data_IF_358986694189
#
_entry.id   IF_358986694189
#
_cell.length_a   1.000
_cell.length_b   1.000
_cell.length_c   1.000
_cell.angle_alpha   90.00
_cell.angle_beta   90.00
_cell.angle_gamma   90.00
#
_symmetry.space_group_name_H-M   'P 1'
#
loop_
_entity.id
_entity.type
_entity.pdbx_description
1 polymer ?
#
# COMPACT_ATOMS: atom_id res chain seq x y z
N UNK A 1 34.90 27.66 30.51
CA UNK A 1 34.01 28.19 30.18
C UNK A 1 33.62 28.12 28.58
N UNK A 2 34.35 27.59 27.58
CA UNK A 2 34.04 27.67 26.41
C UNK A 2 33.97 26.16 26.20
N UNK A 3 34.06 25.74 26.90
CA UNK A 3 33.94 23.77 26.71
C UNK A 3 32.77 23.63 27.39
N UNK A 4 31.52 24.06 27.98
CA UNK A 4 30.14 24.28 27.87
C UNK A 4 29.28 24.35 27.32
N UNK A 5 29.91 25.44 26.53
CA UNK A 5 29.39 26.34 24.87
C UNK A 5 29.23 24.95 23.46
N UNK A 6 30.30 24.52 23.69
CA UNK A 6 30.30 23.45 22.80
C UNK A 6 29.98 22.00 22.70
N UNK A 7 29.73 21.66 24.09
CA UNK A 7 28.69 20.53 24.61
C UNK A 7 27.44 21.46 24.02
N UNK A 8 26.68 22.17 24.35
CA UNK A 8 25.47 22.51 24.03
C UNK A 8 25.28 22.47 22.85
N UNK A 9 26.48 23.10 21.92
CA UNK A 9 25.84 23.13 20.03
C UNK A 9 26.26 21.88 19.73
N UNK A 10 26.86 20.64 20.19
CA UNK A 10 26.79 19.29 19.89
C UNK A 10 25.92 18.62 20.01
N UNK A 11 24.78 18.67 20.52
CA UNK A 11 23.35 17.89 21.21
C UNK A 11 22.39 18.76 20.83
N UNK A 12 22.48 19.48 19.77
CA UNK A 12 21.05 20.09 18.99
C UNK A 12 21.34 19.42 17.50
N UNK A 13 20.66 19.14 17.06
CA UNK A 13 20.13 18.57 15.76
C UNK A 13 20.70 17.09 15.70
N UNK A 14 20.29 16.20 16.37
CA UNK A 14 20.04 14.69 16.21
C UNK A 14 19.08 14.55 16.67
N UNK A 15 17.81 15.82 16.25
CA UNK A 15 16.44 15.25 15.99
C UNK A 15 16.50 14.71 15.06
N UNK A 16 16.58 13.60 14.79
CA UNK A 16 15.91 13.20 13.57
C UNK A 16 14.48 13.71 13.33
N UNK A 17 14.32 14.99 12.53
CA UNK A 17 13.61 15.72 12.06
C UNK A 17 12.65 14.49 10.98
N UNK A 18 11.51 13.85 11.43
CA UNK A 18 10.96 12.70 10.64
C UNK A 18 10.61 13.66 8.94
N UNK A 19 11.63 13.85 8.58
CA UNK A 19 11.06 14.97 6.86
C UNK A 19 10.08 13.54 6.27
N UNK A 20 9.01 13.95 5.91
CA UNK A 20 7.80 13.64 4.96
C UNK A 20 8.63 13.77 3.22
N UNK A 21 9.06 12.86 3.00
CA UNK A 21 9.31 13.09 1.73
C UNK A 21 7.87 13.20 0.53
N UNK A 22 7.26 14.55 0.17
CA UNK A 22 6.27 14.60 -0.76
C UNK A 22 5.11 14.29 -0.20
N UNK A 23 5.05 14.83 1.53
CA UNK A 23 4.14 14.69 2.50
C UNK A 23 4.46 15.68 3.33
N UNK A 24 3.39 15.76 4.34
CA UNK A 24 3.73 16.56 5.60
C UNK A 24 3.29 16.11 7.01
N UNK A 25 3.98 15.59 8.13
CA UNK A 25 3.96 15.78 9.31
C UNK A 25 2.60 16.25 9.83
N UNK A 26 1.67 15.15 10.62
CA UNK A 26 -0.07 15.69 11.64
C UNK A 26 0.16 14.80 12.32
N UNK A 27 -0.27 15.62 13.36
CA UNK A 27 -0.57 14.65 15.06
C UNK A 27 -2.00 13.86 14.83
N UNK A 28 -2.46 14.43 13.71
CA UNK A 28 -3.53 13.38 13.81
C UNK A 28 -4.43 13.54 12.18
N UNK A 29 -3.72 12.58 11.87
CA UNK A 29 -3.87 12.52 10.16
C UNK A 29 -4.62 10.92 10.33
N UNK A 30 -5.52 10.87 9.16
CA UNK A 30 -6.07 9.06 9.02
C UNK A 30 -5.68 7.89 9.49
N UNK A 31 -6.52 7.12 9.16
CA UNK A 31 -6.13 5.93 9.81
C UNK A 31 -6.15 5.29 8.31
N UNK A 32 -6.51 5.49 6.98
CA UNK A 32 -6.50 5.18 6.00
C UNK A 32 -6.30 5.97 5.21
N UNK A 33 -5.01 6.05 5.02
CA UNK A 33 -4.42 6.88 3.77
C UNK A 33 -4.53 6.38 2.49
N UNK A 34 -4.31 7.59 1.73
CA UNK A 34 -4.48 6.90 0.30
C UNK A 34 -3.08 6.01 -0.39
N UNK A 35 -3.49 4.86 -0.66
CA UNK A 35 -2.43 4.01 -1.31
C UNK A 35 -2.06 4.19 -2.47
N UNK A 36 -0.97 3.22 -3.10
CA UNK A 36 -1.20 2.20 -4.59
C UNK A 36 -2.57 1.11 -4.76
N UNK A 37 -3.00 0.86 -3.50
CA UNK A 37 -3.51 -0.07 -3.84
C UNK A 37 -5.23 0.57 -3.04
N UNK A 38 -5.21 1.79 -3.51
CA UNK A 38 -6.42 2.61 -2.77
C UNK A 38 -6.70 3.52 -4.25
N UNK A 39 -6.32 3.02 -5.22
CA UNK A 39 -6.26 4.48 -5.70
C UNK A 39 -7.65 5.50 -6.13
N UNK A 40 -9.15 5.16 -6.41
CA UNK A 40 -9.70 5.68 -6.12
C UNK A 40 -10.63 5.96 -4.90
N UNK A 41 -11.09 5.31 -3.69
CA UNK A 41 -11.72 5.48 -2.66
C UNK A 41 -11.02 5.29 -1.53
N UNK A 42 -10.86 6.37 -0.66
CA UNK A 42 -10.49 6.10 0.93
C UNK A 42 -11.97 5.32 1.27
N UNK A 43 -11.44 3.96 2.28
CA UNK A 43 -12.74 2.73 2.52
C UNK A 43 -13.14 3.83 3.00
N UNK A 44 -14.45 3.60 2.69
CA UNK A 44 -16.25 3.61 3.08
C UNK A 44 -15.96 3.90 4.41
N UNK A 45 -15.54 2.87 4.70
CA UNK A 45 -15.40 2.36 6.54
C UNK A 45 -14.04 2.64 6.79
N UNK A 46 -13.81 3.62 7.21
CA UNK A 46 -12.86 4.34 7.82
C UNK A 46 -13.04 5.10 8.99
N UNK A 47 -12.43 4.34 10.29
CA UNK A 47 -12.46 4.43 11.85
C UNK A 47 -11.93 5.96 11.90
N UNK A 48 -12.67 6.64 12.16
CA UNK A 48 -12.60 8.03 13.03
C UNK A 48 -11.22 7.92 14.19
N UNK A 49 -10.29 7.63 13.98
CA UNK A 49 -9.21 7.26 14.84
C UNK A 49 -7.98 8.60 14.47
N UNK A 50 -7.79 9.16 15.39
CA UNK A 50 -6.15 9.78 15.00
C UNK A 50 -4.69 8.77 14.55
N UNK A 51 -4.27 9.18 13.58
CA UNK A 51 -2.74 8.53 13.44
C UNK A 51 -1.69 9.99 13.39
N UNK A 52 -1.13 9.68 13.85
CA UNK A 52 -0.11 10.61 13.56
C UNK A 52 1.04 9.76 12.68
N UNK A 53 1.23 10.75 11.64
CA UNK A 53 2.40 10.16 10.96
C UNK A 53 2.73 11.07 9.54
N UNK A 54 3.38 10.79 8.77
CA UNK A 54 3.46 11.78 7.56
C UNK A 54 2.01 11.06 6.43
N UNK A 55 1.36 12.12 5.98
CA UNK A 55 0.44 12.43 5.40
C UNK A 55 0.66 12.64 3.93
N UNK A 56 0.60 11.75 2.84
CA UNK A 56 0.90 12.16 1.62
C UNK A 56 0.76 13.40 0.87
N UNK A 57 1.10 14.92 0.34
CA UNK A 57 0.41 15.87 -0.05
C UNK A 57 -0.57 15.54 -1.52
N UNK A 58 -1.00 16.48 -2.06
CA UNK A 58 -2.27 16.47 -3.15
C UNK A 58 -1.18 15.57 -4.65
N UNK A 59 -1.40 14.71 -5.34
CA UNK A 59 -0.90 13.95 -6.12
C UNK A 59 -0.24 12.84 -5.80
N UNK A 60 0.27 12.67 -4.63
CA UNK A 60 1.15 11.24 -4.12
C UNK A 60 0.39 10.77 -3.42
N UNK A 61 0.28 9.05 -3.31
CA UNK A 61 -0.18 8.48 -1.95
C UNK A 61 1.32 7.41 -1.79
N UNK A 62 0.76 6.47 -0.60
CA UNK A 62 1.59 5.62 0.19
C UNK A 62 2.04 4.44 -0.32
N UNK A 63 3.02 4.00 -0.65
CA UNK A 63 3.53 3.10 -0.66
C UNK A 63 4.35 2.77 -0.14
N UNK A 64 4.82 1.52 0.15
CA UNK A 64 6.00 0.84 1.04
C UNK A 64 6.56 1.99 2.25
N UNK A 65 5.62 2.82 2.79
CA UNK A 65 6.08 3.97 3.39
C UNK A 65 6.72 5.03 3.18
N UNK A 66 6.25 5.58 1.67
CA UNK A 66 6.95 6.83 1.56
C UNK A 66 5.64 7.16 -0.14
N UNK A 67 5.76 8.27 0.43
CA UNK A 67 4.76 8.79 -0.78
C UNK A 67 5.55 9.42 -1.59
N UNK A 68 4.95 8.67 -3.14
CA UNK A 68 4.91 8.57 -4.50
C UNK A 68 4.31 9.34 -5.38
N UNK A 69 4.76 9.67 -6.72
CA UNK A 69 3.41 10.80 -7.17
C UNK A 69 2.33 8.64 -7.47
N UNK A 70 0.80 9.36 -7.85
CA UNK A 70 0.01 8.76 -8.02
C UNK A 70 0.31 7.61 -9.25
N UNK A 71 1.15 8.33 -10.48
CA UNK A 71 0.98 7.91 -11.55
C UNK A 71 2.65 6.82 -11.55
N UNK A 72 3.42 6.92 -10.92
CA UNK A 72 4.24 5.68 -10.43
C UNK A 72 4.12 4.58 -9.13
N UNK A 73 2.70 4.34 -8.83
CA UNK A 73 2.30 2.85 -8.87
C UNK A 73 3.25 1.99 -9.32
N UNK A 74 2.88 0.99 -9.19
CA UNK A 74 3.41 -0.06 -9.95
C UNK A 74 2.58 -0.71 -10.43
N UNK A 75 2.74 -1.05 -11.53
CA UNK A 75 1.79 -2.01 -12.77
C UNK A 75 1.83 -3.53 -11.67
N UNK A 76 0.28 -4.00 -12.27
CA UNK A 76 -0.08 -4.89 -11.73
C UNK A 76 0.75 -5.96 -12.82
N UNK A 77 0.48 -7.53 -12.15
CA UNK A 77 1.90 -8.14 -12.73
C UNK A 77 1.26 -8.38 -13.97
N UNK A 78 2.12 -9.13 -15.19
CA UNK A 78 1.06 -9.91 -16.07
C UNK A 78 0.44 -11.00 -16.20
N UNK A 79 -0.94 -10.72 -16.70
CA UNK A 79 -1.85 -11.41 -16.71
C UNK A 79 -2.67 -11.03 -15.89
N UNK A 80 -2.95 -10.02 -15.48
CA UNK A 80 -3.85 -9.12 -14.65
C UNK A 80 -3.96 -7.63 -14.62
N UNK A 81 -5.20 -7.17 -14.42
CA UNK A 81 -4.88 -5.83 -14.24
C UNK A 81 -6.24 -5.39 -13.34
N UNK A 82 -5.71 -3.72 -12.83
CA UNK A 82 -6.49 -2.94 -12.00
C UNK A 82 -7.63 -3.14 -11.60
N UNK A 83 -8.23 -3.64 -10.51
CA UNK A 83 -9.90 -3.14 -10.14
C UNK A 83 -9.90 -2.57 -9.58
N UNK A 84 -11.17 -1.56 -8.83
CA UNK A 84 -11.78 -1.18 -7.93
C UNK A 84 -12.69 -1.68 -7.27
N UNK A 85 -13.04 -3.18 -7.50
CA UNK A 85 -13.88 -4.07 -7.11
C UNK A 85 -13.18 -5.35 -7.09
N UNK A 86 -11.95 -5.78 -6.56
CA UNK A 86 -11.22 -7.44 -7.29
C UNK A 86 -11.64 -8.39 -5.82
N UNK A 87 -11.96 -9.61 -6.22
CA UNK A 87 -12.56 -10.69 -5.33
C UNK A 87 -11.48 -10.54 -3.92
N UNK A 88 -12.05 -10.45 -2.95
CA UNK A 88 -10.94 -10.81 -1.67
C UNK A 88 -10.57 -12.43 -1.80
N UNK A 89 -11.64 -13.44 -2.39
CA UNK A 89 -10.88 -14.72 -2.72
C UNK A 89 -10.57 -14.73 -3.99
N UNK A 90 -8.91 -14.69 -4.75
CA UNK A 90 -8.84 -14.85 -5.59
C UNK A 90 -8.56 -16.06 -6.38
N UNK A 91 -8.82 -16.56 -7.40
CA UNK A 91 -8.31 -17.91 -7.77
C UNK A 91 -7.26 -18.20 -7.42
N UNK A 92 -6.88 -19.19 -6.84
CA UNK A 92 -5.12 -19.57 -5.85
C UNK A 92 -4.56 -20.65 -6.74
N UNK A 93 -3.70 -21.14 -7.42
CA UNK A 93 -3.05 -21.81 -7.63
C UNK A 93 -3.17 -23.72 -6.54
N UNK A 94 -3.52 -24.28 -6.71
CA UNK A 94 -3.72 -25.25 -6.04
C UNK A 94 -4.95 -25.54 -5.14
N UNK A 95 -6.10 -24.60 -5.08
CA UNK A 95 -6.98 -24.03 -3.92
C UNK A 95 -7.97 -24.38 -4.51
N UNK A 96 -9.07 -25.43 -3.58
CA UNK A 96 -10.47 -24.88 -4.29
C UNK A 96 -11.16 -24.23 -3.90
N UNK A 97 -11.66 -23.20 -4.86
CA UNK A 97 -12.89 -22.08 -4.01
C UNK A 97 -13.59 -23.03 -3.77
N UNK A 98 -13.87 -22.59 -2.14
CA UNK A 98 -14.76 -22.47 -1.75
C UNK A 98 -16.21 -21.28 -1.66
N UNK A 99 -17.11 -20.80 -0.54
CA UNK A 99 -18.04 -19.97 -0.75
C UNK A 99 -17.14 -18.24 -0.63
N UNK A 100 -17.27 -17.79 -1.37
CA UNK A 100 -17.19 -16.92 -1.11
C UNK A 100 -17.96 -15.30 -0.85
N UNK A 101 -17.64 -14.51 0.17
CA UNK A 101 -18.67 -13.35 0.08
C UNK A 101 -18.25 -12.61 -0.73
N UNK A 102 -19.58 -11.73 -1.68
CA UNK A 102 -19.64 -10.97 -2.55
C UNK A 102 -19.03 -9.52 -1.83
N UNK A 103 -17.96 -9.03 -1.37
CA UNK A 103 -17.53 -8.25 -1.02
C UNK A 103 -16.04 -8.26 -1.93
N UNK A 104 -15.79 -6.96 -2.18
CA UNK A 104 -14.71 -7.02 -2.95
C UNK A 104 -13.63 -5.65 -2.62
N UNK A 105 -12.11 -5.32 -3.16
CA UNK A 105 -11.36 -4.40 -2.05
C UNK A 105 -10.59 -4.27 -3.76
N UNK A 106 -10.27 -3.16 -3.60
CA UNK A 106 -9.27 -2.45 -5.24
C UNK A 106 -8.34 -3.58 -4.74
N UNK A 107 -7.54 -4.05 -6.19
CA UNK A 107 -6.64 -4.81 -6.12
C UNK A 107 -6.16 -5.56 -7.83
N UNK A 108 -4.90 -5.81 -8.05
CA UNK A 108 -4.52 -6.69 -9.08
C UNK A 108 -5.52 -7.43 -9.07
N UNK A 109 -6.05 -7.84 -10.38
CA UNK A 109 -6.95 -9.07 -10.49
C UNK A 109 -6.38 -9.90 -11.74
N UNK A 110 -6.34 -11.20 -11.81
CA UNK A 110 -5.99 -12.47 -12.55
C UNK A 110 -6.77 -11.93 -13.59
N UNK A 111 -6.31 -11.96 -14.76
CA UNK A 111 -7.29 -11.90 -15.85
C UNK A 111 -7.92 -13.14 -16.14
N UNK A 112 -8.97 -13.38 -16.95
CA UNK A 112 -9.88 -14.40 -17.39
C UNK A 112 -8.64 -15.59 -17.63
N UNK A 113 -8.67 -16.88 -17.45
CA UNK A 113 -7.93 -17.93 -17.30
C UNK A 113 -6.30 -18.11 -16.48
N UNK A 114 -6.25 -17.19 -15.81
CA UNK A 114 -5.20 -16.83 -15.00
C UNK A 114 -5.42 -17.30 -13.46
N UNK A 115 -4.66 -17.86 -13.02
CA UNK A 115 -4.61 -17.78 -11.11
C UNK A 115 -3.07 -17.66 -10.66
N UNK A 116 -3.52 -16.89 -9.63
CA UNK A 116 -2.88 -16.28 -8.41
C UNK A 116 -1.22 -17.64 -8.26
N UNK A 117 -0.42 -16.93 -8.03
CA UNK A 117 0.75 -18.20 -7.35
C UNK A 117 1.72 -17.30 -7.27
N UNK A 118 1.99 -16.86 -5.87
CA UNK A 118 3.33 -15.81 -5.36
C UNK A 118 3.37 -14.96 -5.66
N UNK A 119 2.19 -14.12 -5.68
CA UNK A 119 1.71 -12.95 -6.38
C UNK A 119 2.24 -12.64 -8.00
N UNK A 120 2.36 -13.36 -8.67
CA UNK A 120 2.07 -13.44 -9.94
C UNK A 120 0.75 -14.49 -10.56
N UNK A 121 0.19 -14.13 -11.54
CA UNK A 121 -0.70 -14.58 -12.44
C UNK A 121 -0.02 -15.47 -13.79
N UNK A 122 -0.16 -16.75 -13.02
CA UNK A 122 0.14 -17.72 -14.03
C UNK A 122 -0.98 -18.20 -15.21
N UNK A 123 -0.82 -19.07 -15.79
CA UNK A 123 -1.76 -20.41 -16.34
C UNK A 123 -1.77 -21.20 -15.46
N UNK A 124 -2.78 -21.99 -14.70
CA UNK A 124 -3.51 -23.21 -14.30
C UNK A 124 -2.39 -24.38 -14.40
N UNK A 125 -2.08 -24.49 -15.97
CA UNK A 125 -1.45 -25.62 -16.24
C UNK A 125 -0.06 -25.84 -15.47
N UNK A 126 0.43 -24.29 -15.18
CA UNK A 126 1.95 -24.31 -15.16
C UNK A 126 1.84 -24.15 -13.13
N UNK A 127 0.66 -24.82 -12.33
CA UNK A 127 0.65 -25.00 -11.28
C UNK A 127 1.46 -26.02 -10.63
N UNK A 128 2.49 -25.83 -9.52
CA UNK A 128 3.23 -27.16 -9.23
C UNK A 128 2.38 -27.90 -8.35
N UNK A 129 2.45 -29.16 -8.86
CA UNK A 129 1.38 -30.63 -8.17
C UNK A 129 0.49 -30.54 -9.24
N UNK A 130 -0.03 -29.79 -10.21
CA UNK A 130 -1.73 -29.55 -10.54
C UNK A 130 -2.64 -28.97 -10.10
N UNK A 131 -3.71 -28.81 -10.21
CA UNK A 131 -4.97 -27.92 -9.83
C UNK A 131 -5.42 -29.21 -9.30
#
# INVERSE_FOLDING_TARGET
>A
MIWAAIVLSVVIKVVATQECANGHWEDCGTACPHTCESRTHPNELCPAVCVAGCVCDTGYVLHNGECIHKNDCPACPANSHWSECGSMCPQICGEIQGVCAALCVPACVCDDGYVQHYGACINPERCPGGI
#
